data_IF_884722701599
#
_entry.id   IF_884722701599
#
_cell.length_a   1.000
_cell.length_b   1.000
_cell.length_c   1.000
_cell.angle_alpha   90.00
_cell.angle_beta   90.00
_cell.angle_gamma   90.00
#
_symmetry.space_group_name_H-M   'P 1'
#
loop_
_entity.id
_entity.type
_entity.pdbx_description
1 polymer ?
#
# COMPACT_ATOMS: atom_id res chain seq x y z
N UNK A 1 -24.04 -5.20 2.48
CA UNK A 1 -23.05 -5.00 1.72
C UNK A 1 -22.79 -6.38 0.71
N UNK A 2 -22.56 -7.16 1.52
CA UNK A 2 -22.27 -8.52 1.12
C UNK A 2 -23.33 -9.35 0.32
N UNK A 3 -24.09 -9.45 0.73
CA UNK A 3 -25.62 -10.32 -0.04
C UNK A 3 -25.67 -8.82 -1.31
N UNK A 4 -25.68 -7.87 -1.75
CA UNK A 4 -25.65 -7.03 -2.31
C UNK A 4 -25.05 -7.51 -3.42
N UNK A 5 -23.51 -7.01 -3.34
CA UNK A 5 -22.76 -8.07 -3.56
C UNK A 5 -22.65 -8.69 -4.92
N UNK A 6 -23.23 -9.87 -3.94
CA UNK A 6 -23.60 -11.66 -4.80
C UNK A 6 -24.61 -11.32 -5.21
N UNK A 7 -25.85 -10.25 -4.89
CA UNK A 7 -27.08 -10.32 -6.26
C UNK A 7 -26.61 -9.77 -7.60
N UNK A 8 -25.75 -8.23 -7.42
CA UNK A 8 -25.13 -8.40 -8.37
C UNK A 8 -24.45 -8.77 -9.28
N UNK A 9 -23.58 -9.70 -8.69
CA UNK A 9 -22.68 -10.98 -9.60
C UNK A 9 -23.78 -11.94 -9.74
N UNK A 10 -24.91 -12.42 -9.48
CA UNK A 10 -25.83 -13.25 -9.78
C UNK A 10 -26.69 -12.75 -10.96
N UNK A 11 -26.90 -11.82 -11.15
CA UNK A 11 -27.84 -10.64 -11.68
C UNK A 11 -27.03 -10.69 -13.64
N UNK A 12 -25.64 -10.39 -13.22
CA UNK A 12 -25.05 -10.55 -14.69
C UNK A 12 -24.20 -11.66 -14.90
N UNK A 13 -24.60 -12.41 -13.99
CA UNK A 13 -24.14 -14.51 -14.45
C UNK A 13 -22.47 -14.28 -14.63
N UNK A 14 -22.38 -13.27 -13.52
CA UNK A 14 -20.33 -12.67 -13.37
C UNK A 14 -19.75 -14.10 -13.02
N UNK A 15 -18.69 -14.16 -13.93
CA UNK A 15 -17.83 -15.15 -13.87
C UNK A 15 -16.07 -14.66 -13.52
N UNK A 16 -15.18 -15.63 -12.40
CA UNK A 16 -14.26 -14.76 -12.28
C UNK A 16 -14.10 -13.92 -11.16
N UNK A 17 -13.08 -13.73 -10.78
CA UNK A 17 -12.65 -12.66 -9.71
C UNK A 17 -13.04 -11.25 -9.72
N UNK A 18 -13.77 -10.52 -9.07
CA UNK A 18 -14.00 -9.08 -9.66
C UNK A 18 -14.56 -8.20 -8.61
N UNK A 19 -14.54 -7.19 -8.28
CA UNK A 19 -15.20 -6.12 -6.86
C UNK A 19 -16.59 -5.46 -7.18
N UNK A 20 -17.73 -5.02 -6.18
CA UNK A 20 -18.14 -4.33 -6.18
C UNK A 20 -18.12 -3.25 -5.09
N UNK A 21 -18.09 -2.07 -5.70
CA UNK A 21 -18.09 -0.88 -5.03
C UNK A 21 -19.21 0.34 -4.53
N UNK A 22 -19.06 0.13 -3.21
CA UNK A 22 -20.69 1.13 -2.58
C UNK A 22 -19.58 2.45 -2.02
N UNK A 23 -20.50 3.40 -2.01
CA UNK A 23 -19.91 4.83 -0.79
C UNK A 23 -21.05 4.40 -0.04
N UNK A 24 -20.42 4.59 1.47
CA UNK A 24 -21.30 4.84 2.67
C UNK A 24 -21.52 6.35 3.19
N UNK A 25 -23.07 6.25 3.03
CA UNK A 25 -23.07 8.00 3.89
C UNK A 25 -23.70 7.35 5.58
N UNK A 26 -23.11 8.85 5.96
CA UNK A 26 -22.73 9.18 7.52
C UNK A 26 -24.13 8.01 8.44
N UNK A 27 -25.39 8.10 7.53
CA UNK A 27 -26.55 7.05 8.08
C UNK A 27 -26.62 5.87 7.99
N UNK A 28 -25.10 5.57 7.22
CA UNK A 28 -24.86 3.83 6.90
C UNK A 28 -25.75 3.36 5.85
N UNK A 29 -26.34 4.02 5.03
CA UNK A 29 -27.26 3.91 3.99
C UNK A 29 -25.90 3.48 2.99
N UNK A 30 -25.23 2.26 2.23
CA UNK A 30 -24.52 2.25 0.84
C UNK A 30 -25.29 2.87 0.09
N UNK A 31 -24.34 3.27 -0.90
CA UNK A 31 -24.91 3.05 -2.50
C UNK A 31 -24.16 2.71 -3.05
N UNK A 32 -24.46 1.68 -4.32
CA UNK A 32 -23.27 0.93 -5.55
C UNK A 32 -23.05 1.91 -6.30
N UNK A 33 -21.71 1.80 -6.83
CA UNK A 33 -20.95 3.01 -7.81
C UNK A 33 -20.85 2.28 -8.93
N UNK A 34 -19.77 1.03 -8.92
CA UNK A 34 -19.27 0.52 -10.01
C UNK A 34 -19.08 -0.85 -9.53
N UNK A 35 -18.80 -1.89 -10.65
CA UNK A 35 -18.22 -3.03 -11.11
C UNK A 35 -17.00 -3.35 -11.73
N UNK A 36 -15.88 -3.17 -10.78
CA UNK A 36 -14.43 -3.94 -11.33
C UNK A 36 -14.21 -4.63 -11.62
N UNK A 37 -14.39 -5.25 -13.12
CA UNK A 37 -14.88 -7.07 -13.76
C UNK A 37 -13.27 -7.26 -13.94
N UNK A 38 -12.60 -7.17 -12.76
CA UNK A 38 -10.99 -7.65 -12.81
C UNK A 38 -10.40 -7.55 -11.35
N UNK A 39 -9.79 -8.41 -11.11
CA UNK A 39 -8.74 -8.10 -9.93
C UNK A 39 -7.91 -6.81 -9.64
N UNK A 40 -8.22 -6.73 -8.26
CA UNK A 40 -7.77 -4.99 -8.23
C UNK A 40 -6.03 -4.98 -7.05
N UNK A 41 -5.70 -3.78 -7.34
CA UNK A 41 -4.43 -3.92 -6.76
C UNK A 41 -4.15 -4.25 -4.86
N UNK A 42 -5.44 -3.74 -4.68
CA UNK A 42 -5.67 -3.87 -3.16
C UNK A 42 -6.23 -5.55 -3.20
N UNK A 43 -6.60 -6.16 -3.48
CA UNK A 43 -6.55 -7.70 -3.52
C UNK A 43 -5.84 -8.46 -2.40
N UNK A 44 -4.67 -8.04 -2.21
CA UNK A 44 -3.42 -8.58 -1.34
C UNK A 44 -4.12 -8.09 -0.26
N UNK A 45 -4.91 -7.11 0.65
CA UNK A 45 -5.73 -7.30 1.54
C UNK A 45 -6.83 -8.33 2.18
N UNK A 46 -7.26 -8.63 1.43
CA UNK A 46 -8.53 -9.53 1.24
C UNK A 46 -7.58 -11.21 1.61
N UNK A 47 -6.85 -11.23 0.25
CA UNK A 47 -5.78 -12.64 0.66
C UNK A 47 -5.32 -12.54 1.95
N UNK A 48 -4.84 -11.82 2.76
CA UNK A 48 -4.21 -11.72 4.02
C UNK A 48 -5.30 -11.56 5.28
N UNK A 49 -6.33 -11.63 5.41
CA UNK A 49 -7.19 -12.03 6.07
C UNK A 49 -8.30 -12.65 6.25
N UNK A 50 -8.46 -13.20 4.56
CA UNK A 50 -9.21 -14.60 4.43
C UNK A 50 -8.09 -15.49 4.20
N UNK A 51 -6.98 -15.62 3.80
CA UNK A 51 -6.01 -16.91 3.82
C UNK A 51 -6.49 -17.52 1.87
N UNK A 52 -7.37 -16.76 1.79
CA UNK A 52 -8.25 -17.55 0.06
C UNK A 52 -6.99 -16.64 -1.14
N UNK A 53 -5.92 -17.59 -1.75
CA UNK A 53 -5.36 -17.37 -2.80
C UNK A 53 -6.18 -16.61 -4.08
N UNK A 54 -6.73 -15.27 -4.53
CA UNK A 54 -7.45 -14.99 -5.19
C UNK A 54 -7.28 -14.91 -6.85
N UNK A 55 -5.39 -14.86 -6.74
CA UNK A 55 -5.24 -15.33 -8.53
C UNK A 55 -5.45 -16.93 -8.51
N UNK A 56 -5.02 -17.67 -7.96
CA UNK A 56 -5.02 -18.86 -7.84
C UNK A 56 -6.54 -19.48 -8.20
N UNK A 57 -7.61 -19.14 -7.64
CA UNK A 57 -8.98 -18.92 -7.54
C UNK A 57 -9.47 -18.39 -9.05
N UNK A 58 -9.12 -17.62 -9.86
CA UNK A 58 -8.84 -17.05 -11.31
C UNK A 58 -8.65 -17.90 -11.72
N UNK A 59 -7.37 -18.56 -11.82
CA UNK A 59 -6.68 -19.42 -12.40
C UNK A 59 -7.96 -20.78 -12.57
N UNK A 60 -7.98 -21.32 -11.86
CA UNK A 60 -8.75 -22.96 -11.63
C UNK A 60 -10.08 -22.13 -11.73
N UNK A 61 -10.88 -21.35 -11.53
CA UNK A 61 -12.04 -21.35 -12.22
C UNK A 61 -12.45 -20.91 -14.04
N UNK A 62 -11.21 -20.44 -14.61
CA UNK A 62 -10.65 -20.17 -15.93
C UNK A 62 -10.40 -21.24 -16.34
N UNK A 63 -9.96 -22.32 -15.95
CA UNK A 63 -9.82 -23.48 -16.61
C UNK A 63 -11.19 -24.46 -15.75
N UNK A 64 -12.32 -23.85 -15.62
CA UNK A 64 -13.47 -24.52 -15.52
C UNK A 64 -13.63 -25.43 -14.18
N UNK A 65 -12.73 -25.09 -13.47
CA UNK A 65 -12.85 -26.25 -12.09
C UNK A 65 -14.01 -24.94 -11.16
N UNK A 66 -14.35 -26.10 -10.26
CA UNK A 66 -15.52 -25.37 -8.92
C UNK A 66 -14.85 -24.64 -8.13
N UNK A 67 -15.48 -23.47 -7.57
CA UNK A 67 -14.76 -22.61 -6.30
C UNK A 67 -14.33 -23.78 -4.80
N UNK A 68 -13.22 -23.38 -4.58
CA UNK A 68 -12.78 -24.80 -3.79
C UNK A 68 -13.58 -24.79 -2.42
N UNK A 69 -13.84 -23.22 -1.76
CA UNK A 69 -14.27 -23.12 -0.78
C UNK A 69 -16.07 -22.30 -0.89
N UNK A 70 -16.53 -22.85 -0.11
CA UNK A 70 -18.34 -21.74 0.42
C UNK A 70 -18.16 -20.93 1.13
N UNK A 71 -19.24 -20.32 1.24
CA UNK A 71 -19.70 -18.99 2.02
C UNK A 71 -18.74 -19.01 3.77
N UNK A 72 -19.43 -20.53 4.10
CA UNK A 72 -19.50 -20.33 5.23
C UNK A 72 -17.69 -20.94 5.89
N UNK A 73 -16.92 -21.06 4.68
CA UNK A 73 -15.62 -21.34 4.96
C UNK A 73 -14.67 -20.13 4.73
N UNK A 74 -15.40 -19.18 4.21
CA UNK A 74 -14.87 -17.58 4.38
C UNK A 74 -14.53 -17.00 6.02
N UNK A 75 -13.43 -17.31 6.33
CA UNK A 75 -13.31 -16.29 7.79
C UNK A 75 -12.44 -15.20 7.52
N UNK A 76 -12.73 -14.18 8.72
CA UNK A 76 -11.87 -13.05 8.60
C UNK A 76 -10.98 -13.14 9.58
N UNK A 77 -9.63 -12.68 9.92
CA UNK A 77 -8.54 -13.28 10.64
C UNK A 77 -8.11 -11.63 10.86
N UNK A 78 -8.01 -10.70 11.51
CA UNK A 78 -7.60 -9.49 12.19
C UNK A 78 -7.90 -8.37 10.90
N UNK A 79 -7.09 -8.03 10.98
CA UNK A 79 -6.99 -6.55 10.02
C UNK A 79 -5.45 -6.85 8.85
N UNK A 80 -5.58 -5.88 7.95
CA UNK A 80 -4.94 -5.65 7.00
C UNK A 80 -4.83 -4.01 5.95
N UNK A 81 -3.52 -3.77 6.12
CA UNK A 81 -3.65 -2.35 5.62
C UNK A 81 -1.97 -2.68 4.41
N UNK A 82 -2.70 -2.41 3.13
CA UNK A 82 -1.57 -1.77 2.12
C UNK A 82 -1.38 -0.56 1.66
N UNK A 83 -0.15 -0.36 1.48
CA UNK A 83 0.55 0.79 1.62
C UNK A 83 1.50 0.59 -0.31
N UNK A 84 1.01 1.46 -0.95
CA UNK A 84 1.39 1.98 -2.35
C UNK A 84 2.95 3.10 -2.03
N UNK A 85 3.70 1.72 -2.28
CA UNK A 85 5.24 2.58 -2.28
C UNK A 85 5.34 3.20 -3.36
N UNK A 86 5.13 4.60 -3.65
CA UNK A 86 5.96 4.95 -5.18
C UNK A 86 6.52 6.05 -5.13
N UNK A 87 7.26 5.91 -6.50
CA UNK A 87 8.18 6.72 -6.65
C UNK A 87 7.96 8.37 -6.59
N UNK A 88 7.62 9.11 -5.53
CA UNK A 88 6.73 10.40 -5.90
C UNK A 88 7.35 11.41 -4.86
N UNK A 89 7.23 12.28 -5.14
CA UNK A 89 7.47 13.67 -3.89
C UNK A 89 6.54 13.84 -3.34
N UNK A 90 6.11 13.95 -2.24
CA UNK A 90 5.09 14.38 -1.91
C UNK A 90 4.87 15.86 -1.20
N UNK A 91 6.45 16.09 -0.94
CA UNK A 91 6.62 17.60 -0.47
C UNK A 91 6.67 18.39 -1.84
N UNK A 92 6.26 17.44 -2.98
CA UNK A 92 6.07 18.42 -4.39
C UNK A 92 5.05 18.19 -4.92
N UNK A 93 4.00 18.11 -3.82
CA UNK A 93 2.72 17.53 -4.85
C UNK A 93 2.36 16.72 -5.66
N UNK A 94 3.20 15.39 -5.12
CA UNK A 94 3.23 14.17 -5.37
C UNK A 94 3.85 13.82 -6.86
N UNK A 95 4.97 14.92 -7.46
CA UNK A 95 5.66 14.85 -8.70
C UNK A 95 6.65 13.73 -8.75
N UNK A 96 5.98 12.66 -9.59
CA UNK A 96 6.96 11.09 -9.60
C UNK A 96 8.71 11.37 -10.14
N UNK A 97 9.15 10.47 -9.47
CA UNK A 97 10.33 10.90 -9.51
C UNK A 97 10.84 9.85 -10.36
N UNK A 98 11.97 9.41 -11.34
CA UNK A 98 13.07 8.70 -12.17
C UNK A 98 14.31 9.06 -11.51
N UNK A 99 14.76 7.60 -11.64
CA UNK A 99 16.09 7.70 -11.20
C UNK A 99 16.52 5.73 -11.17
N UNK A 100 17.53 6.23 -10.62
CA UNK A 100 18.05 4.53 -9.95
C UNK A 100 18.06 4.34 -8.28
N UNK A 101 17.38 3.21 -8.32
CA UNK A 101 17.49 2.41 -6.39
C UNK A 101 18.95 2.31 -6.40
N UNK A 102 19.53 2.91 -5.45
CA UNK A 102 20.98 2.33 -5.22
C UNK A 102 21.19 2.04 -4.01
N UNK A 103 20.36 1.87 -3.30
CA UNK A 103 20.01 0.81 -2.27
C UNK A 103 18.37 0.14 -1.76
N UNK A 104 18.17 -1.26 -1.55
CA UNK A 104 16.79 -1.64 -1.50
C UNK A 104 16.96 -2.80 -0.67
N UNK A 105 16.16 -2.58 0.73
CA UNK A 105 15.72 -3.14 1.89
C UNK A 105 14.62 -3.25 2.04
N UNK A 106 13.48 -4.17 1.27
CA UNK A 106 12.03 -4.29 1.98
C UNK A 106 11.74 -4.33 3.29
N UNK A 107 11.13 -4.59 4.16
CA UNK A 107 10.91 -4.96 5.57
C UNK A 107 10.25 -6.55 5.60
N UNK A 108 10.56 -7.47 6.49
CA UNK A 108 10.16 -8.37 6.61
C UNK A 108 9.99 -8.59 8.14
N UNK A 109 9.81 -10.06 8.30
CA UNK A 109 8.94 -10.71 9.66
C UNK A 109 8.01 -11.40 9.43
N UNK A 110 6.83 -11.44 10.87
CA UNK A 110 5.54 -11.39 11.21
C UNK A 110 4.24 -10.43 10.44
N UNK A 111 3.67 -11.23 9.77
CA UNK A 111 2.24 -10.39 9.51
C UNK A 111 2.84 -9.50 8.34
N UNK A 112 4.09 -9.48 7.18
CA UNK A 112 4.34 -8.73 6.34
C UNK A 112 5.04 -9.39 5.14
N UNK A 113 4.62 -8.96 4.00
CA UNK A 113 3.97 -8.86 2.40
C UNK A 113 4.38 -8.37 2.14
N UNK A 114 5.13 -8.21 1.10
CA UNK A 114 5.85 -7.72 -0.26
C UNK A 114 5.57 -8.07 -1.54
N UNK A 115 4.54 -7.27 -2.17
CA UNK A 115 4.36 -7.23 -3.64
C UNK A 115 5.39 -6.36 -4.57
N UNK A 116 6.85 -6.78 -4.73
CA UNK A 116 7.20 -5.70 -5.69
C UNK A 116 7.67 -6.19 -6.99
N UNK A 117 8.20 -5.00 -7.27
CA UNK A 117 8.98 -4.81 -8.79
C UNK A 117 10.26 -4.34 -8.66
N UNK A 118 10.70 -3.31 -7.84
CA UNK A 118 11.81 -2.26 -7.54
C UNK A 118 13.34 -3.93 -7.12
N UNK A 119 14.29 -3.36 -6.91
CA UNK A 119 15.49 -4.10 -6.58
C UNK A 119 16.76 -3.25 -6.44
N UNK A 120 17.83 -3.65 -6.07
CA UNK A 120 18.88 -2.44 -6.04
C UNK A 120 19.39 -2.30 -7.71
N UNK A 121 20.16 -1.43 -8.23
CA UNK A 121 20.05 -0.55 -8.95
C UNK A 121 19.07 -0.80 -10.35
N UNK A 122 17.65 -0.99 -10.05
CA UNK A 122 17.01 -0.51 -11.04
C UNK A 122 16.63 0.59 -10.95
N UNK A 123 16.67 1.16 -12.76
CA UNK A 123 16.37 2.43 -13.08
C UNK A 123 15.23 2.48 -13.23
N UNK A 124 13.97 3.56 -12.73
CA UNK A 124 12.47 3.78 -12.62
C UNK A 124 12.43 4.43 -14.48
N UNK A 125 11.56 3.44 -15.02
CA UNK A 125 11.36 4.12 -16.14
C UNK A 125 10.31 5.27 -16.22
N UNK A 126 10.28 6.54 -17.00
CA UNK A 126 9.46 7.57 -16.95
C UNK A 126 8.14 7.85 -17.38
N UNK A 127 8.00 6.32 -18.36
CA UNK A 127 7.05 6.05 -19.34
C UNK A 127 5.43 5.42 -18.74
N UNK A 128 5.80 4.70 -17.23
CA UNK A 128 4.61 4.10 -16.70
C UNK A 128 4.63 4.70 -15.18
N UNK A 129 3.54 3.97 -14.38
CA UNK A 129 3.29 4.12 -12.61
C UNK A 129 4.51 4.38 -12.34
N UNK A 130 4.62 5.22 -11.29
CA UNK A 130 5.45 5.32 -9.87
C UNK A 130 5.57 3.98 -8.62
N UNK A 131 4.88 2.49 -9.10
CA UNK A 131 4.92 1.83 -8.28
C UNK A 131 6.02 1.11 -8.08
N UNK A 132 6.54 0.99 -6.94
CA UNK A 132 7.91 0.26 -6.68
C UNK A 132 7.83 -0.96 -5.85
N UNK A 133 6.72 -0.83 -5.05
CA UNK A 133 5.91 -2.30 -4.35
C UNK A 133 4.97 -2.05 -3.50
N UNK A 134 4.42 -2.67 -3.47
CA UNK A 134 2.96 -3.08 -2.30
C UNK A 134 3.49 -3.44 -0.81
N UNK A 135 3.49 -2.70 -0.11
CA UNK A 135 3.61 -2.89 1.34
C UNK A 135 2.25 -3.71 2.42
N UNK A 136 2.22 -5.18 2.64
CA UNK A 136 0.98 -5.30 3.12
C UNK A 136 1.12 -5.65 4.28
N UNK A 137 0.85 -5.19 5.24
CA UNK A 137 0.72 -5.76 6.89
C UNK A 137 -0.47 -6.00 7.29
N UNK A 138 -0.80 -7.07 7.86
CA UNK A 138 -1.47 -7.69 8.92
C UNK A 138 -1.18 -8.08 10.66
N UNK A 139 -2.23 -7.61 11.05
CA UNK A 139 -2.08 -7.70 12.39
C UNK A 139 -3.61 -8.27 13.00
N UNK A 140 -3.29 -8.76 14.46
CA UNK A 140 -4.83 -9.19 14.64
C UNK A 140 -5.62 -8.10 15.12
N UNK A 141 -5.64 -7.13 15.16
CA UNK A 141 -6.31 -5.29 16.00
C UNK A 141 -5.98 -4.63 15.16
N UNK A 142 -6.63 -3.70 15.00
CA UNK A 142 -6.05 -2.43 13.96
C UNK A 142 -5.00 -1.63 14.28
N UNK A 143 -4.85 -1.70 15.68
CA UNK A 143 -3.92 -0.52 16.25
C UNK A 143 -2.47 -1.86 16.27
N UNK A 144 -2.34 -2.99 16.25
CA UNK A 144 -1.27 -3.76 15.91
C UNK A 144 -1.16 -3.81 14.55
N UNK A 145 -2.07 -3.71 13.90
CA UNK A 145 -1.85 -3.44 12.13
C UNK A 145 -1.30 -2.22 11.87
N UNK A 146 -1.91 -0.92 12.12
CA UNK A 146 -1.26 0.02 11.92
C UNK A 146 0.37 0.44 12.98
N UNK A 147 0.43 -0.06 14.17
CA UNK A 147 1.48 -0.22 14.61
C UNK A 147 2.89 -1.08 13.95
N UNK A 148 2.27 -1.90 13.06
CA UNK A 148 3.52 -2.61 12.37
C UNK A 148 3.68 -2.28 10.70
N UNK A 149 2.42 -1.68 10.13
CA UNK A 149 2.75 -0.89 9.43
C UNK A 149 3.97 0.69 9.66
N UNK A 150 3.36 1.20 10.12
CA UNK A 150 4.20 2.44 10.77
C UNK A 150 5.58 1.58 10.98
N UNK A 151 5.96 0.57 11.50
CA UNK A 151 7.38 0.17 11.76
C UNK A 151 7.90 -0.53 10.31
N UNK A 152 7.18 -1.12 10.17
CA UNK A 152 7.81 -1.71 8.38
C UNK A 152 7.96 -0.75 7.61
N UNK A 153 7.48 0.52 7.08
CA UNK A 153 7.53 1.95 6.93
C UNK A 153 8.97 2.47 7.46
N UNK A 154 9.39 2.44 8.45
CA UNK A 154 10.71 2.43 8.76
C UNK A 154 12.09 2.20 8.97
N UNK A 155 11.56 0.53 8.51
CA UNK A 155 12.53 -0.82 8.75
C UNK A 155 12.94 -0.56 6.72
N UNK A 156 11.88 -0.04 6.05
CA UNK A 156 12.29 0.16 4.38
C UNK A 156 13.07 0.88 4.08
N UNK A 157 14.10 0.51 3.58
CA UNK A 157 15.64 0.98 2.60
C UNK A 157 14.88 1.45 1.63
N UNK A 158 15.02 2.29 1.26
CA UNK A 158 14.97 2.44 -0.30
C UNK A 158 15.38 4.10 -0.65
N UNK A 159 16.49 3.48 -1.25
CA UNK A 159 17.69 5.45 -1.79
C UNK A 159 17.43 5.38 -3.13
N UNK A 160 18.12 6.52 -3.56
CA UNK A 160 18.50 6.78 -4.55
C UNK A 160 17.34 7.59 -5.76
N UNK A 161 16.26 7.52 -5.37
CA UNK A 161 14.91 8.10 -5.41
C UNK A 161 14.21 8.49 -4.59
N UNK A 162 13.17 9.85 -4.73
CA UNK A 162 12.22 10.00 -3.07
C UNK A 162 11.19 8.87 -3.65
N UNK A 163 10.51 8.94 -2.01
CA UNK A 163 8.95 7.88 -2.46
C UNK A 163 7.96 8.75 -1.60
N UNK A 164 6.78 7.81 -1.58
CA UNK A 164 5.75 8.47 -0.59
C UNK A 164 6.06 7.73 0.50
N UNK A 165 7.11 6.76 1.37
CA UNK A 165 7.38 6.58 2.02
C UNK A 165 7.26 7.19 4.00
N UNK A 166 7.80 8.54 3.87
CA UNK A 166 7.90 9.28 5.00
C UNK A 166 6.19 10.07 4.80
N UNK A 167 5.43 10.40 3.89
CA UNK A 167 4.28 10.80 4.19
C UNK A 167 3.43 9.76 4.72
N UNK A 168 3.35 8.07 4.12
CA UNK A 168 3.03 7.09 4.60
C UNK A 168 2.99 7.08 6.18
N UNK A 169 4.48 7.42 6.72
CA UNK A 169 4.47 7.13 8.13
C UNK A 169 3.34 7.91 8.73
N UNK A 170 3.38 9.63 8.63
CA UNK A 170 2.51 10.79 8.97
C UNK A 170 1.50 10.45 9.53
N UNK A 171 0.44 9.56 8.00
CA UNK A 171 -0.70 9.14 8.16
C UNK A 171 -0.71 7.74 9.48
N UNK A 172 0.09 7.17 9.51
CA UNK A 172 0.15 6.44 10.61
C UNK A 172 0.25 6.87 12.01
N UNK A 173 0.89 7.55 12.28
CA UNK A 173 1.06 8.66 13.49
C UNK A 173 -0.33 9.34 13.59
N UNK A 174 -0.97 9.61 12.54
CA UNK A 174 -2.43 10.48 12.47
C UNK A 174 -3.26 9.93 13.78
N UNK A 175 -3.77 10.20 14.80
CA UNK A 175 -4.92 10.13 15.84
C UNK A 175 -6.29 9.44 15.29
N UNK A 176 -6.38 9.91 14.09
CA UNK A 176 -7.65 10.04 13.69
C UNK A 176 -7.82 8.99 12.65
N UNK A 177 -6.26 8.45 12.05
CA UNK A 177 -6.08 6.99 11.37
C UNK A 177 -6.12 6.02 11.94
N UNK A 178 -5.10 6.30 13.79
CA UNK A 178 -5.36 5.24 14.59
C UNK A 178 -6.23 4.93 15.28
N UNK A 179 -7.34 5.75 15.30
CA UNK A 179 -8.47 5.78 15.61
C UNK A 179 -9.80 5.01 14.67
N UNK A 180 -8.78 4.42 13.86
CA UNK A 180 -10.25 4.30 12.62
C UNK A 180 -11.31 5.34 12.25
N UNK A 181 -11.16 6.54 12.50
CA UNK A 181 -11.86 7.91 12.20
C UNK A 181 -11.51 8.61 10.72
N UNK A 182 -11.81 8.21 9.31
CA UNK A 182 -11.87 8.43 8.42
C UNK A 182 -12.29 7.98 7.49
N UNK A 183 -12.89 9.27 6.13
CA UNK A 183 -13.51 8.95 4.78
C UNK A 183 -12.38 9.65 3.84
N UNK A 184 -13.16 9.73 2.87
CA UNK A 184 -12.98 9.97 1.43
C UNK A 184 -12.57 11.44 1.27
N UNK A 185 -12.61 12.42 2.21
CA UNK A 185 -12.26 14.02 2.70
C UNK A 185 -10.91 13.56 3.82
N UNK A 186 -10.33 12.83 4.38
CA UNK A 186 -9.27 12.56 5.53
C UNK A 186 -8.04 13.40 4.79
N UNK A 187 -7.57 12.89 3.64
CA UNK A 187 -6.38 14.04 3.50
C UNK A 187 -6.88 15.18 3.60
N UNK A 188 -7.58 16.28 3.11
CA UNK A 188 -7.90 16.93 2.46
C UNK A 188 -8.73 17.83 3.91
N UNK A 189 -8.88 17.04 5.12
CA UNK A 189 -8.86 17.42 6.71
C UNK A 189 -7.54 18.01 7.22
N UNK A 190 -6.66 17.55 6.47
CA UNK A 190 -5.41 16.97 7.69
C UNK A 190 -4.06 17.59 6.94
N UNK A 191 -4.35 18.80 6.82
CA UNK A 191 -3.37 19.29 5.60
C UNK A 191 -1.79 19.08 6.11
N UNK A 192 -1.41 18.84 7.93
CA UNK A 192 -0.45 18.82 8.34
C UNK A 192 -0.09 17.29 8.31
N UNK A 193 -0.55 16.21 7.34
CA UNK A 193 0.16 15.34 6.71
C UNK A 193 1.43 15.73 5.69
N UNK A 194 1.08 16.63 4.66
CA UNK A 194 1.80 17.05 3.86
C UNK A 194 2.97 18.22 4.10
N UNK A 195 3.42 18.60 5.79
CA UNK A 195 4.31 19.44 6.21
C UNK A 195 5.32 18.07 6.93
N UNK A 196 6.71 17.89 6.99
CA UNK A 196 7.59 17.15 7.47
C UNK A 196 8.61 17.63 7.08
N UNK A 197 10.02 17.35 7.49
CA UNK A 197 10.93 17.45 7.10
C UNK A 197 11.79 16.87 6.49
N UNK A 198 12.49 16.74 5.38
CA UNK A 198 13.14 15.87 4.16
C UNK A 198 13.72 15.13 4.87
N UNK A 199 13.78 14.03 4.42
CA UNK A 199 14.79 13.18 4.62
C UNK A 199 16.06 13.51 4.36
N UNK A 200 17.11 13.85 5.41
CA UNK A 200 18.30 13.64 4.73
C UNK A 200 19.20 12.58 4.22
N UNK A 201 19.34 12.05 3.57
CA UNK A 201 20.59 10.58 2.79
C UNK A 201 21.98 10.80 3.90
N UNK A 202 21.73 9.72 4.69
CA UNK A 202 23.50 9.80 5.24
C UNK A 202 24.74 9.63 4.21
N UNK A 203 24.41 9.44 3.00
CA UNK A 203 25.24 9.87 2.05
C UNK A 203 25.64 11.19 1.87
N UNK A 204 24.75 12.26 2.03
CA UNK A 204 24.83 14.01 1.74
C UNK A 204 25.49 14.03 3.51
N UNK A 205 25.67 13.16 3.95
CA UNK A 205 26.12 13.64 5.68
C UNK A 205 27.67 13.47 5.30
N UNK A 206 27.83 12.06 4.51
CA UNK A 206 29.27 11.35 3.95
C UNK A 206 30.04 12.66 3.12
N UNK A 207 29.25 12.93 2.29
CA UNK A 207 29.76 14.00 1.27
C UNK A 207 30.28 15.70 1.79
N UNK A 208 29.31 15.91 3.16
CA UNK A 208 29.49 17.04 3.53
C UNK A 208 30.79 17.13 4.70
N UNK A 209 30.89 15.83 5.23
CA UNK A 209 32.12 16.06 6.10
C UNK A 209 33.37 15.27 5.28
N UNK A 210 33.41 14.50 4.19
CA UNK A 210 34.66 14.27 3.53
C UNK A 210 35.14 15.57 2.73
N UNK A 211 33.88 16.12 2.54
CA UNK A 211 34.56 17.55 1.91
C UNK A 211 35.10 18.70 2.71
N UNK A 212 34.33 18.20 3.97
CA UNK A 212 35.42 19.14 4.88
C UNK A 212 37.19 18.91 5.67
N UNK A 213 37.08 17.68 5.50
CA UNK A 213 38.00 16.93 5.47
C UNK A 213 39.42 17.60 4.31
N UNK A 214 38.59 17.27 3.30
CA UNK A 214 39.38 17.92 2.02
C UNK A 214 40.08 19.27 1.73
N UNK A 215 39.02 20.06 2.18
CA UNK A 215 38.85 21.51 2.22
C UNK A 215 40.41 22.05 3.61
N UNK A 216 40.20 21.11 4.25
CA UNK A 216 41.03 21.08 5.80
C UNK A 216 42.91 20.63 5.47
N UNK A 217 42.46 19.58 4.42
CA UNK A 217 43.75 19.04 4.12
C UNK A 217 44.85 19.67 3.03
N UNK A 218 43.76 20.76 2.35
CA UNK A 218 44.14 21.03 0.82
C UNK A 218 44.04 20.25 -0.40
N UNK A 219 43.32 19.14 0.37
CA UNK A 219 43.21 18.50 -1.20
C UNK A 219 42.36 18.96 -2.55
#
# INVERSE_FOLDING_TARGET
MGEAAIAVSKAVRYDNAGTVEFVLDQNRNFYFIEMNTRIQVEHTVTEQITAIDLVRSQIEIAAGLPLEFRQEDVTLQGYAIQCRINAEDPLNNFRPCTGTVTAYFSPGGIGVRIDGMAYKDYTIPPYYDALLAKLVVRGRTWEETVSRAHRSLEEFVLRGVKTTIPFMKRIMEDPDFQAGRFDTSFLKLHPKLFTYEDYTDPEDLVIAVSTAIAAYEGL
#
